data_IF_748118241495
#
_entry.id   IF_748118241495
#
_cell.length_a   1.000
_cell.length_b   1.000
_cell.length_c   1.000
_cell.angle_alpha   90.00
_cell.angle_beta   90.00
_cell.angle_gamma   90.00
#
_symmetry.space_group_name_H-M   'P 1'
#
loop_
_entity.id
_entity.type
_entity.pdbx_description
1 polymer ?
#
# COMPACT_ATOMS: atom_id res chain seq x y z
N UNK A 1 14.27 36.49 -6.62
CA UNK A 1 14.38 35.35 -7.19
C UNK A 1 14.11 34.47 -5.79
N UNK A 2 13.78 33.93 -5.85
CA UNK A 2 12.74 33.08 -4.39
C UNK A 2 13.19 31.76 -4.36
N UNK A 3 13.94 31.28 -3.55
CA UNK A 3 14.43 29.88 -3.12
C UNK A 3 12.78 28.90 -2.55
N UNK A 4 12.95 27.72 -3.03
CA UNK A 4 12.17 26.97 -2.17
C UNK A 4 12.46 26.44 -0.77
N UNK A 5 11.85 26.74 0.53
CA UNK A 5 11.75 26.28 1.71
C UNK A 5 11.53 24.92 2.00
N UNK A 6 12.47 24.37 2.51
CA UNK A 6 12.34 22.88 2.86
C UNK A 6 11.37 22.91 3.69
N UNK A 7 10.17 22.07 4.40
CA UNK A 7 9.58 22.10 5.54
C UNK A 7 10.25 20.85 6.47
N UNK A 8 10.33 21.31 7.15
CA UNK A 8 10.99 20.51 8.56
C UNK A 8 9.90 19.92 8.95
N UNK A 9 10.32 18.43 9.36
CA UNK A 9 9.60 17.32 9.83
C UNK A 9 10.05 17.09 10.88
N UNK A 10 9.55 17.53 12.15
CA UNK A 10 10.16 17.76 13.39
C UNK A 10 8.61 16.81 14.58
N UNK A 11 9.37 15.58 15.11
CA UNK A 11 8.68 14.67 15.68
C UNK A 11 8.51 13.43 15.22
N UNK A 12 9.50 12.58 14.84
CA UNK A 12 9.27 11.27 14.57
C UNK A 12 10.01 10.77 16.26
N UNK A 13 8.80 9.82 16.67
CA UNK A 13 9.48 8.86 18.08
C UNK A 13 10.07 8.16 18.46
N UNK A 14 11.00 8.10 19.26
CA UNK A 14 12.25 7.30 19.38
C UNK A 14 12.19 6.13 19.82
N UNK A 15 11.83 5.15 18.63
CA UNK A 15 12.33 3.81 18.21
C UNK A 15 13.36 4.04 17.84
N UNK A 16 14.75 3.76 18.48
CA UNK A 16 15.95 3.48 18.53
C UNK A 16 16.70 2.51 17.01
N UNK A 17 16.02 3.28 15.52
CA UNK A 17 16.68 2.49 14.47
C UNK A 17 17.92 1.95 14.57
N UNK A 18 17.99 0.65 14.41
CA UNK A 18 19.17 -0.40 14.56
C UNK A 18 19.92 -0.19 12.92
N UNK A 19 19.08 0.42 12.02
CA UNK A 19 20.30 0.82 10.80
C UNK A 19 20.59 2.35 10.64
N UNK A 20 21.65 2.46 9.76
CA UNK A 20 22.20 3.62 9.33
C UNK A 20 20.96 4.25 7.84
N UNK A 21 21.20 5.75 8.78
CA UNK A 21 20.08 6.84 7.25
C UNK A 21 20.36 6.61 6.53
N UNK A 22 21.91 6.21 5.53
CA UNK A 22 22.08 5.46 4.51
C UNK A 22 21.16 4.28 3.99
N UNK A 23 20.88 3.24 4.83
CA UNK A 23 20.52 2.06 4.67
C UNK A 23 18.80 2.55 4.71
N UNK A 24 18.41 3.16 5.38
CA UNK A 24 16.74 3.38 5.55
C UNK A 24 16.59 3.91 4.19
N UNK A 25 17.05 4.91 3.30
CA UNK A 25 17.29 5.47 2.31
C UNK A 25 17.17 4.88 1.35
N UNK A 26 18.00 3.72 1.55
CA UNK A 26 18.40 2.65 0.12
C UNK A 26 16.70 1.59 0.09
N UNK A 27 16.26 1.26 1.73
CA UNK A 27 15.07 0.42 1.52
C UNK A 27 13.88 0.95 0.88
N UNK A 28 13.82 2.61 0.98
CA UNK A 28 12.54 3.29 0.60
C UNK A 28 12.97 3.79 -0.65
N UNK A 29 13.89 3.82 -1.37
CA UNK A 29 14.10 4.37 -2.60
C UNK A 29 14.11 3.13 -3.12
N UNK A 30 14.73 1.53 -3.17
CA UNK A 30 14.17 0.48 -3.86
C UNK A 30 12.63 -0.16 -3.58
N UNK A 31 12.00 0.34 -2.44
CA UNK A 31 10.64 -0.05 -2.15
C UNK A 31 9.66 0.58 -2.87
N UNK A 32 9.87 2.42 -3.34
CA UNK A 32 9.08 3.14 -4.74
C UNK A 32 9.80 2.64 -6.22
N UNK A 33 11.11 2.37 -6.12
CA UNK A 33 11.14 1.74 -7.73
C UNK A 33 10.84 0.34 -8.01
N UNK A 34 11.00 -0.59 -6.95
CA UNK A 34 9.41 -2.08 -7.10
C UNK A 34 8.20 -1.33 -7.56
N UNK A 35 7.48 -0.59 -6.90
CA UNK A 35 6.37 -0.06 -6.93
C UNK A 35 6.18 0.16 -8.32
N UNK A 36 6.70 1.40 -8.71
CA UNK A 36 6.88 2.08 -10.27
C UNK A 36 7.20 0.73 -11.29
N UNK A 37 7.93 -0.17 -10.95
CA UNK A 37 7.97 -1.08 -11.84
C UNK A 37 6.30 -1.93 -11.57
N UNK A 38 6.02 -2.48 -11.06
CA UNK A 38 4.70 -2.57 -11.00
C UNK A 38 3.29 -2.26 -11.21
N UNK A 39 3.60 -1.06 -10.96
CA UNK A 39 2.84 0.08 -11.51
C UNK A 39 3.09 0.12 -12.79
N UNK A 40 3.85 -0.20 -13.96
CA UNK A 40 4.27 0.32 -15.12
C UNK A 40 3.56 -0.76 -16.14
N UNK A 41 4.33 -2.19 -15.30
CA UNK A 41 3.54 -3.28 -15.63
C UNK A 41 2.16 -3.54 -15.69
N UNK A 42 1.23 -3.19 -14.32
CA UNK A 42 0.00 -3.92 -14.44
C UNK A 42 -0.58 -2.89 -15.16
N UNK A 43 -0.89 -1.53 -15.51
CA UNK A 43 -1.14 -0.61 -16.10
C UNK A 43 -1.03 -0.70 -17.62
N UNK A 44 -0.12 -1.39 -18.15
CA UNK A 44 0.36 -1.73 -19.51
C UNK A 44 -0.39 -2.41 -19.73
N UNK A 45 -0.14 -3.87 -19.05
CA UNK A 45 -1.76 -4.80 -19.64
C UNK A 45 -3.23 -4.24 -19.32
N UNK A 46 -3.38 -3.77 -18.64
CA UNK A 46 -4.84 -3.51 -18.12
C UNK A 46 -5.51 -2.85 -19.65
N UNK A 47 -4.73 -1.59 -19.67
CA UNK A 47 -4.86 -0.64 -20.60
C UNK A 47 -4.41 -0.62 -22.38
N UNK A 48 -2.88 -1.62 -22.09
CA UNK A 48 -2.86 -1.63 -23.76
C UNK A 48 -2.81 -3.11 -24.44
N UNK A 49 -3.09 -4.11 -23.61
CA UNK A 49 -3.33 -5.23 -24.21
C UNK A 49 -4.76 -5.43 -23.92
N UNK A 50 -5.13 -4.99 -24.84
CA UNK A 50 -6.56 -5.83 -25.26
C UNK A 50 -6.70 -7.52 -26.15
N UNK A 51 -7.21 -8.16 -25.17
CA UNK A 51 -7.53 -9.83 -26.18
C UNK A 51 -8.69 -8.86 -27.15
N UNK A 52 -8.19 -9.68 -28.24
CA UNK A 52 -9.11 -9.46 -29.34
C UNK A 52 -10.35 -10.37 -29.43
N UNK A 53 -11.72 -9.92 -29.87
CA UNK A 53 -12.45 -11.12 -29.88
C UNK A 53 -12.34 -12.07 -30.33
N UNK A 54 -11.61 -12.75 -30.70
CA UNK A 54 -11.12 -14.05 -31.35
C UNK A 54 -9.91 -14.41 -30.64
N UNK A 55 -9.72 -14.55 -29.31
CA UNK A 55 -8.98 -14.88 -28.11
C UNK A 55 -7.00 -15.22 -28.71
N UNK A 56 -6.88 -14.38 -29.21
CA UNK A 56 -5.95 -13.49 -30.16
C UNK A 56 -5.74 -12.20 -28.82
N UNK A 57 -4.33 -12.62 -28.02
CA UNK A 57 -3.94 -11.49 -27.23
C UNK A 57 -2.93 -11.16 -28.16
N UNK A 58 -3.66 -9.67 -29.02
CA UNK A 58 -3.00 -8.61 -29.87
C UNK A 58 -2.87 -7.80 -28.93
N UNK A 59 -1.68 -7.92 -28.78
CA UNK A 59 -0.70 -6.59 -28.37
C UNK A 59 -0.87 -5.87 -29.59
N UNK A 60 -1.37 -4.61 -29.85
CA UNK A 60 -1.82 -3.73 -30.74
C UNK A 60 -0.28 -3.81 -30.61
N UNK A 61 0.88 -4.20 -31.08
CA UNK A 61 2.16 -3.69 -30.89
C UNK A 61 2.64 -3.37 -32.59
N UNK A 62 2.30 -3.55 -33.36
CA UNK A 62 2.82 -3.25 -34.43
C UNK A 62 2.13 -2.57 -35.29
N UNK A 63 1.12 -1.96 -35.39
CA UNK A 63 0.70 -1.20 -36.22
C UNK A 63 0.68 0.47 -36.04
N UNK A 64 0.92 1.44 -34.94
CA UNK A 64 1.18 2.72 -34.31
C UNK A 64 1.91 2.77 -33.59
N UNK A 65 2.56 3.59 -33.17
CA UNK A 65 4.09 4.35 -32.31
C UNK A 65 3.65 5.43 -31.28
N UNK A 66 2.05 5.56 -31.57
CA UNK A 66 1.18 6.35 -30.90
C UNK A 66 0.20 5.89 -30.10
N UNK A 67 -0.47 6.44 -28.53
CA UNK A 67 -1.07 5.13 -28.23
C UNK A 67 -2.10 6.26 -28.18
N UNK A 68 -3.53 5.53 -28.12
CA UNK A 68 -4.79 6.14 -28.84
C UNK A 68 -5.12 6.99 -27.58
N UNK A 69 -6.32 7.72 -27.93
CA UNK A 69 -6.66 8.71 -26.16
C UNK A 69 -6.86 7.90 -25.46
N UNK A 70 -8.18 7.00 -25.80
CA UNK A 70 -8.58 6.12 -24.68
C UNK A 70 -7.11 5.46 -24.25
N UNK A 71 -6.38 4.70 -24.30
CA UNK A 71 -5.34 4.01 -23.86
C UNK A 71 -4.51 5.33 -22.71
N UNK A 72 -4.91 6.48 -22.92
CA UNK A 72 -3.71 7.08 -22.46
C UNK A 72 -4.72 7.94 -21.23
N UNK A 73 -5.91 7.78 -21.60
CA UNK A 73 -6.86 8.47 -20.22
C UNK A 73 -7.10 7.30 -19.71
N UNK A 74 -6.84 5.37 -20.01
CA UNK A 74 -7.10 4.59 -19.14
C UNK A 74 -5.61 4.61 -18.31
N UNK A 75 -4.94 4.72 -18.83
CA UNK A 75 -3.28 4.71 -18.11
C UNK A 75 -3.44 5.45 -16.93
N UNK A 76 -3.54 7.02 -17.10
CA UNK A 76 -4.00 7.58 -15.93
C UNK A 76 -5.04 7.35 -14.84
N UNK A 77 -6.33 6.89 -15.35
CA UNK A 77 -7.05 6.60 -14.26
C UNK A 77 -6.49 5.53 -13.49
N UNK A 78 -5.61 4.46 -14.20
CA UNK A 78 -4.99 2.51 -13.45
C UNK A 78 -4.26 3.81 -12.76
N UNK A 79 -2.37 4.41 -13.26
CA UNK A 79 -2.14 4.88 -12.03
C UNK A 79 -2.46 5.43 -10.83
N UNK A 80 -3.65 6.53 -11.10
CA UNK A 80 -4.49 7.27 -9.96
C UNK A 80 -5.30 5.94 -8.90
N UNK A 81 -5.98 4.73 -9.53
CA UNK A 81 -6.32 3.73 -8.85
C UNK A 81 -5.52 3.04 -8.11
N UNK A 82 -4.30 2.69 -8.49
CA UNK A 82 -3.35 2.03 -7.88
C UNK A 82 -2.33 2.56 -7.05
N UNK A 83 -2.14 3.59 -6.71
CA UNK A 83 -1.71 4.90 -5.79
C UNK A 83 -2.70 4.43 -4.84
N UNK A 84 -4.48 4.91 -5.04
CA UNK A 84 -5.22 4.66 -3.87
C UNK A 84 -4.87 3.37 -3.35
N UNK A 85 -4.95 2.35 -4.08
CA UNK A 85 -5.33 1.27 -3.68
C UNK A 85 -4.09 0.95 -2.80
N UNK A 86 -2.75 1.20 -3.49
CA UNK A 86 -1.45 1.30 -2.65
C UNK A 86 -1.14 1.82 -0.78
N UNK A 87 -1.91 3.09 -1.03
CA UNK A 87 -2.30 3.71 0.20
C UNK A 87 -3.63 2.73 1.30
N UNK A 88 -4.37 2.47 0.76
CA UNK A 88 -5.38 1.71 1.62
C UNK A 88 -4.73 0.55 2.21
N UNK A 89 -4.22 -0.03 1.50
CA UNK A 89 -3.13 -1.56 1.59
C UNK A 89 -2.16 -1.30 2.50
N UNK A 90 -1.35 -0.02 2.86
CA UNK A 90 -0.60 0.11 3.47
C UNK A 90 -1.22 0.77 4.45
N UNK A 91 -2.46 1.40 4.87
CA UNK A 91 -2.79 1.90 5.45
C UNK A 91 -3.32 0.49 6.75
N UNK A 92 -4.05 -0.56 6.13
CA UNK A 92 -4.39 -1.70 6.66
C UNK A 92 -3.03 -2.54 7.11
N UNK A 93 -2.18 -2.30 6.22
CA UNK A 93 -0.80 -3.18 7.11
C UNK A 93 -0.66 -2.99 8.18
N UNK A 94 -0.03 -1.50 8.33
CA UNK A 94 -0.12 -0.35 9.28
C UNK A 94 -0.89 -1.16 10.66
N UNK A 95 -2.18 -0.91 10.71
CA UNK A 95 -3.16 -1.80 11.71
C UNK A 95 -2.85 -2.69 12.36
N UNK A 96 -2.62 -3.86 10.98
CA UNK A 96 -2.38 -5.38 11.78
C UNK A 96 -1.04 -5.26 12.21
N UNK A 97 -0.23 -4.46 11.96
CA UNK A 97 1.38 -4.45 12.06
C UNK A 97 1.33 -4.17 13.79
N UNK A 98 0.60 -3.14 14.11
CA UNK A 98 0.38 -2.71 15.45
C UNK A 98 -0.33 -2.87 16.32
N UNK A 99 -1.73 -4.02 15.56
CA UNK A 99 -2.45 -5.03 16.31
C UNK A 99 -0.95 -6.16 16.74
N UNK A 100 -0.62 -6.36 16.26
CA UNK A 100 0.76 -8.06 16.16
C UNK A 100 1.31 -7.48 17.38
N UNK A 101 2.00 -6.39 17.34
CA UNK A 101 3.01 -5.77 18.20
C UNK A 101 2.25 -5.39 19.56
N UNK A 102 0.90 -4.99 20.09
CA UNK A 102 0.63 -4.65 21.22
C UNK A 102 0.95 -5.54 22.16
N UNK A 103 1.68 -5.34 23.18
CA UNK A 103 1.92 -6.12 24.43
C UNK A 103 0.64 -7.28 24.54
N UNK A 104 0.29 -8.40 25.11
CA UNK A 104 -0.65 -9.15 25.49
C UNK A 104 -1.76 -7.76 26.75
N UNK A 105 -2.85 -7.34 26.17
CA UNK A 105 -3.31 -6.60 27.03
C UNK A 105 -3.34 -7.52 28.44
N UNK A 106 -3.18 -7.22 29.76
CA UNK A 106 -3.16 -7.51 30.96
C UNK A 106 -4.71 -8.16 31.89
N UNK A 107 -4.38 -9.49 31.06
CA UNK A 107 -6.10 -10.03 31.39
C UNK A 107 -5.66 -9.86 32.92
N UNK A 108 -6.36 -9.03 33.35
CA UNK A 108 -6.81 -9.06 34.87
C UNK A 108 -7.33 -10.27 36.10
N UNK A 109 -6.61 -10.91 36.80
CA UNK A 109 -6.99 -12.37 36.81
C UNK A 109 -7.66 -11.81 37.91
N UNK A 110 -9.35 -11.70 38.07
CA UNK A 110 -10.17 -11.77 38.90
C UNK A 110 -11.24 -13.09 38.46
N UNK A 111 -10.60 -13.83 39.27
CA UNK A 111 -11.31 -14.97 39.17
C UNK A 111 -12.85 -15.28 39.91
N UNK A 112 -13.62 -15.85 39.32
CA UNK A 112 -14.75 -16.42 39.85
C UNK A 112 -15.46 -15.69 41.38
N UNK A 113 -16.42 -14.99 41.33
CA UNK A 113 -17.25 -15.24 41.99
C UNK A 113 -19.01 -15.76 41.75
N UNK A 114 -19.15 -16.77 41.18
CA UNK A 114 -21.03 -16.92 41.00
C UNK A 114 -21.00 -16.95 42.92
N UNK A 115 -22.66 -16.17 42.98
CA UNK A 115 -23.33 -16.58 44.06
C UNK A 115 -24.52 -17.80 43.75
N UNK A 116 -24.21 -18.53 43.74
CA UNK A 116 -25.41 -20.04 43.62
C UNK A 116 -26.15 -19.10 44.39
N UNK A 117 -27.36 -18.66 43.50
CA UNK A 117 -28.89 -18.20 44.53
C UNK A 117 -29.52 -19.93 44.01
N UNK A 118 -29.67 -20.33 45.04
CA UNK A 118 -30.49 -21.60 45.59
C UNK A 118 -31.87 -20.68 45.59
N UNK A 119 -32.62 -20.67 44.53
CA UNK A 119 -33.97 -20.16 44.92
C UNK A 119 -34.95 -21.48 44.73
N UNK A 120 -35.72 -21.77 46.18
CA UNK A 120 -36.82 -22.71 45.83
C UNK A 120 -37.70 -22.62 45.47
N UNK A 121 -38.14 -23.68 44.77
CA UNK A 121 -39.60 -23.89 44.23
C UNK A 121 -40.19 -25.57 43.67
#
# INVERSE_FOLDING_TARGET
MATPSVPSASNASEGTSFFSATEVLLAEVTGVTDSLSRIQRNCFYRCCCRIADTGETKTKAHSEPNLQIWEKSCSDRCVSKHLQTHKLVGEELAKVYQESVAPPKPESPEATYTPLSFAYM
#
